data_IF_607671628354
#
_entry.id   IF_607671628354
#
_cell.length_a   1.000
_cell.length_b   1.000
_cell.length_c   1.000
_cell.angle_alpha   90.00
_cell.angle_beta   90.00
_cell.angle_gamma   90.00
#
_symmetry.space_group_name_H-M   'P 1'
#
loop_
_entity.id
_entity.type
_entity.pdbx_description
1 polymer ?
#
# COMPACT_ATOMS: atom_id res chain seq x y z
N UNK A 1 -1.36 42.36 60.94
CA UNK A 1 -2.22 41.90 59.69
C UNK A 1 -1.11 41.18 59.05
N UNK A 2 -1.79 40.20 58.65
CA UNK A 2 -0.98 39.36 57.54
C UNK A 2 -1.42 39.66 56.44
N UNK A 3 -0.02 39.98 55.22
CA UNK A 3 -1.00 39.13 54.13
C UNK A 3 -0.86 38.05 53.34
N UNK A 4 -1.98 37.57 52.86
CA UNK A 4 -1.83 36.05 52.76
C UNK A 4 -1.01 35.21 51.49
N UNK A 5 -0.13 33.87 52.25
CA UNK A 5 -0.02 33.19 51.01
C UNK A 5 -0.59 33.10 49.84
N UNK A 6 0.12 32.94 48.41
CA UNK A 6 -0.63 32.52 47.73
C UNK A 6 0.93 31.98 47.08
N UNK A 7 1.11 30.94 46.93
CA UNK A 7 1.99 29.75 46.45
C UNK A 7 1.60 29.95 45.12
N UNK A 8 2.57 30.44 44.00
CA UNK A 8 2.17 30.12 42.60
C UNK A 8 2.86 28.87 42.23
N UNK A 9 2.63 28.21 42.33
CA UNK A 9 3.83 26.76 41.39
C UNK A 9 3.39 26.81 40.12
N UNK A 10 4.34 27.30 39.61
CA UNK A 10 3.57 27.11 37.75
C UNK A 10 4.14 26.26 37.59
N UNK A 11 3.21 24.69 37.33
CA UNK A 11 3.67 23.71 36.63
C UNK A 11 3.73 23.86 35.42
N UNK A 12 5.19 23.83 34.57
CA UNK A 12 4.94 23.54 33.23
C UNK A 12 5.10 22.38 33.07
N UNK A 13 4.02 21.98 32.77
CA UNK A 13 3.71 20.48 31.64
C UNK A 13 4.37 20.58 30.74
N UNK A 14 5.80 20.08 30.60
CA UNK A 14 6.34 19.60 29.76
C UNK A 14 6.01 18.63 28.87
N UNK A 15 4.75 18.81 27.59
CA UNK A 15 4.29 17.81 27.22
C UNK A 15 5.56 17.37 26.26
N UNK A 16 6.33 16.45 26.75
CA UNK A 16 7.04 15.24 26.35
C UNK A 16 6.38 14.44 25.07
N UNK A 17 6.11 15.28 24.30
CA UNK A 17 5.27 13.93 22.75
C UNK A 17 6.58 13.62 22.55
N UNK A 18 6.85 12.20 23.20
CA UNK A 18 7.50 11.53 22.70
C UNK A 18 7.32 10.62 21.25
N UNK A 19 7.12 11.67 20.36
CA UNK A 19 7.30 11.72 18.82
C UNK A 19 8.50 10.58 18.64
N UNK A 20 8.09 9.51 18.89
CA UNK A 20 9.13 8.39 18.23
C UNK A 20 8.69 8.85 17.04
N UNK A 21 9.88 9.13 15.65
CA UNK A 21 10.00 9.77 14.42
C UNK A 21 9.39 8.69 13.70
N UNK A 22 8.42 8.74 13.11
CA UNK A 22 7.91 6.98 12.42
C UNK A 22 8.67 6.68 11.32
N UNK A 23 9.16 5.77 12.05
CA UNK A 23 10.30 5.04 10.80
C UNK A 23 9.51 4.15 10.58
N UNK A 24 10.03 3.15 9.34
CA UNK A 24 9.21 1.79 8.58
C UNK A 24 8.75 1.25 9.17
N UNK A 25 9.78 0.48 10.39
CA UNK A 25 9.80 -0.49 11.19
C UNK A 25 8.44 0.07 12.32
N UNK A 26 8.38 1.36 12.91
CA UNK A 26 7.48 1.16 13.92
C UNK A 26 5.67 2.19 12.90
N UNK A 27 5.99 2.09 12.43
CA UNK A 27 4.71 2.55 11.22
C UNK A 27 4.07 1.06 10.70
N UNK A 28 4.91 0.33 9.85
CA UNK A 28 4.54 -1.14 9.62
C UNK A 28 4.53 -2.07 10.89
N UNK A 29 4.99 -1.65 11.93
CA UNK A 29 4.08 -2.35 13.76
C UNK A 29 3.28 -1.99 14.00
N UNK A 30 3.03 -0.50 13.61
CA UNK A 30 1.40 0.04 13.98
C UNK A 30 0.27 -0.43 13.26
N UNK A 31 0.77 -0.36 11.78
CA UNK A 31 -0.44 -0.93 10.91
C UNK A 31 -0.74 -2.74 10.93
N UNK A 32 0.23 -3.40 11.72
CA UNK A 32 -0.16 -4.94 11.88
C UNK A 32 -0.76 -4.95 12.87
N UNK A 33 -0.20 -4.24 13.75
CA UNK A 33 -1.11 -4.20 15.46
C UNK A 33 -2.78 -3.97 14.90
N UNK A 34 -2.68 -3.46 14.35
CA UNK A 34 -4.51 -2.41 14.07
C UNK A 34 -4.98 -3.63 12.88
N UNK A 35 -4.31 -4.56 12.04
CA UNK A 35 -5.22 -4.82 11.20
C UNK A 35 -3.75 -6.44 10.87
N UNK A 36 -4.68 -7.56 10.70
CA UNK A 36 -3.99 -8.79 10.87
C UNK A 36 -3.77 -9.13 9.61
N UNK A 37 -4.37 -8.94 8.62
CA UNK A 37 -3.82 -8.99 7.58
C UNK A 37 -2.71 -8.23 6.88
N UNK A 38 -1.80 -7.45 7.59
CA UNK A 38 -0.49 -6.68 7.20
C UNK A 38 0.56 -7.55 7.51
N UNK A 39 1.35 -8.03 6.49
CA UNK A 39 2.33 -9.05 6.80
C UNK A 39 3.68 -7.73 6.95
N UNK A 40 4.00 -7.93 8.32
CA UNK A 40 4.69 -6.86 8.48
C UNK A 40 6.71 -6.68 7.81
N UNK A 41 6.95 -8.29 7.81
CA UNK A 41 7.88 -8.52 7.22
C UNK A 41 7.84 -8.08 5.84
N UNK A 42 6.58 -8.25 4.76
CA UNK A 42 6.65 -7.54 3.70
C UNK A 42 6.44 -6.32 3.87
N UNK A 43 5.99 -5.36 4.58
CA UNK A 43 5.72 -3.98 4.70
C UNK A 43 7.22 -3.52 4.97
N UNK A 44 7.99 -3.93 5.88
CA UNK A 44 9.08 -3.10 6.21
C UNK A 44 10.09 -3.56 5.20
N UNK A 45 10.42 -4.78 4.89
CA UNK A 45 10.91 -5.00 3.32
C UNK A 45 10.81 -3.88 2.20
N UNK A 46 9.33 -3.87 1.73
CA UNK A 46 9.14 -3.05 0.55
C UNK A 46 9.29 -1.51 0.61
N UNK A 47 8.90 -0.84 1.79
CA UNK A 47 9.17 0.25 2.10
C UNK A 47 10.20 1.10 2.23
N UNK A 48 11.41 0.05 2.85
CA UNK A 48 12.70 0.33 2.70
C UNK A 48 13.14 0.08 1.80
N UNK A 49 13.01 -0.01 0.70
CA UNK A 49 13.71 -0.34 -0.72
C UNK A 49 12.88 1.40 -1.28
N UNK A 50 12.17 2.54 -0.70
CA UNK A 50 12.51 3.95 -1.20
C UNK A 50 12.93 4.65 -0.69
N UNK A 51 14.12 5.27 -1.52
CA UNK A 51 14.76 6.18 -0.97
C UNK A 51 14.32 7.39 0.34
N UNK A 52 13.13 7.65 -0.47
CA UNK A 52 12.46 8.73 0.55
C UNK A 52 11.81 8.14 2.09
N UNK A 53 12.06 6.79 2.21
CA UNK A 53 11.08 6.33 3.08
C UNK A 53 12.13 6.67 4.37
N UNK A 54 13.28 6.89 4.57
CA UNK A 54 14.30 7.25 5.82
C UNK A 54 13.43 8.66 6.64
N UNK A 55 12.67 9.64 5.79
CA UNK A 55 12.51 10.58 6.22
C UNK A 55 11.00 10.83 5.93
N UNK A 56 10.18 10.17 5.62
CA UNK A 56 9.06 10.15 5.47
C UNK A 56 8.34 9.82 6.75
N UNK A 57 7.34 10.40 7.21
CA UNK A 57 6.15 10.66 8.56
C UNK A 57 5.47 9.43 8.04
N UNK A 58 4.51 9.03 8.81
CA UNK A 58 3.26 8.25 8.73
C UNK A 58 2.44 8.39 7.05
N UNK A 59 2.05 9.40 6.95
CA UNK A 59 1.61 10.14 5.27
C UNK A 59 2.59 10.04 4.51
N UNK A 60 3.62 10.34 4.44
CA UNK A 60 4.28 9.84 3.68
C UNK A 60 4.34 8.36 2.74
N UNK A 61 4.58 7.74 4.13
CA UNK A 61 4.94 6.23 4.20
C UNK A 61 3.56 5.76 3.32
N UNK A 62 2.13 6.28 3.70
CA UNK A 62 1.00 5.48 3.35
C UNK A 62 1.34 6.13 1.17
N UNK A 63 1.52 7.21 0.90
CA UNK A 63 1.80 7.41 -0.45
C UNK A 63 2.99 6.61 -1.10
N UNK A 64 3.82 6.48 -0.50
CA UNK A 64 5.07 5.22 -0.82
C UNK A 64 4.08 3.93 -1.21
N UNK A 65 3.55 3.59 -0.17
CA UNK A 65 2.91 2.13 -0.20
C UNK A 65 2.06 2.33 -1.91
N UNK A 66 1.30 3.66 -1.42
CA UNK A 66 0.24 3.47 -2.63
C UNK A 66 1.35 3.29 -4.37
N UNK A 67 2.36 4.06 -4.31
CA UNK A 67 3.34 4.18 -5.41
C UNK A 67 3.87 2.94 -5.44
N UNK A 68 4.05 2.05 -4.36
CA UNK A 68 4.78 1.02 -4.81
C UNK A 68 3.70 0.08 -5.62
N UNK A 69 2.44 0.14 -5.69
CA UNK A 69 1.50 -0.31 -6.18
C UNK A 69 1.26 -0.01 -7.55
N UNK A 70 1.41 1.06 -7.75
CA UNK A 70 1.50 1.61 -9.36
C UNK A 70 2.95 1.26 -9.99
N UNK A 71 3.79 1.03 -9.41
CA UNK A 71 4.96 0.74 -9.91
C UNK A 71 4.56 -0.82 -9.96
N UNK A 72 4.54 -1.90 -8.91
CA UNK A 72 3.84 -3.51 -9.36
C UNK A 72 3.13 -3.55 -10.43
N UNK A 73 2.00 -2.64 -10.58
CA UNK A 73 1.06 -2.84 -11.68
C UNK A 73 1.49 -2.47 -13.25
N UNK A 74 2.38 -1.28 -13.27
CA UNK A 74 2.77 -0.78 -14.80
C UNK A 74 4.09 -2.28 -14.73
N UNK A 75 4.95 -2.57 -14.17
CA UNK A 75 5.87 -3.61 -14.34
C UNK A 75 5.22 -5.03 -14.62
N UNK A 76 3.80 -5.51 -13.93
CA UNK A 76 3.06 -6.92 -14.35
C UNK A 76 2.79 -6.59 -15.78
N UNK A 77 2.28 -4.92 -16.35
CA UNK A 77 1.80 -5.13 -17.31
C UNK A 77 2.94 -5.14 -18.88
N UNK A 78 3.97 -4.79 -18.58
CA UNK A 78 5.61 -4.96 -19.34
C UNK A 78 5.48 -6.38 -19.22
N UNK A 79 5.29 -7.30 -18.04
CA UNK A 79 6.23 -8.67 -17.76
C UNK A 79 5.19 -9.20 -18.84
N UNK A 80 3.88 -9.19 -18.83
CA UNK A 80 2.92 -9.47 -20.07
C UNK A 80 2.62 -9.53 -21.07
N UNK A 81 3.19 -8.33 -21.54
CA UNK A 81 3.49 -8.02 -22.89
C UNK A 81 4.84 -8.63 -23.44
N UNK A 82 5.68 -8.81 -22.38
CA UNK A 82 6.95 -9.85 -22.71
C UNK A 82 6.24 -11.44 -22.90
N UNK A 83 5.64 -11.52 -22.21
CA UNK A 83 4.88 -12.87 -22.24
C UNK A 83 4.75 -13.11 -23.64
N UNK A 84 3.44 -12.29 -23.96
CA UNK A 84 2.27 -12.58 -25.44
C UNK A 84 3.43 -12.40 -25.86
N UNK A 85 4.75 -11.63 -26.55
CA UNK A 85 6.02 -11.59 -27.66
C UNK A 85 6.35 -12.93 -27.74
N UNK A 86 5.98 -13.84 -26.64
CA UNK A 86 6.93 -15.21 -26.68
C UNK A 86 6.26 -16.26 -27.74
N UNK A 87 6.59 -16.71 -28.87
CA UNK A 87 6.12 -17.44 -29.76
C UNK A 87 5.74 -18.75 -28.75
N UNK A 88 4.61 -19.55 -29.31
CA UNK A 88 4.17 -21.14 -29.18
C UNK A 88 3.42 -20.64 -27.48
N UNK A 89 2.88 -19.69 -26.88
CA UNK A 89 2.01 -20.06 -26.20
C UNK A 89 0.88 -19.90 -26.82
N UNK A 90 0.09 -20.50 -25.66
CA UNK A 90 -1.28 -21.51 -26.24
C UNK A 90 -2.62 -20.25 -25.91
N UNK A 91 -3.39 -20.54 -26.95
CA UNK A 91 -4.68 -19.24 -26.84
C UNK A 91 -5.17 -18.79 -25.77
N UNK A 92 -5.09 -20.00 -24.90
CA UNK A 92 -6.26 -19.80 -23.72
C UNK A 92 -5.46 -18.67 -22.66
N UNK A 93 -3.87 -18.90 -22.33
CA UNK A 93 -3.46 -18.09 -21.84
C UNK A 93 -3.33 -16.59 -22.34
N UNK A 94 -3.00 -16.68 -23.75
CA UNK A 94 -2.90 -15.25 -24.61
C UNK A 94 -4.27 -14.51 -24.55
N UNK A 95 -5.21 -15.03 -24.02
CA UNK A 95 -6.68 -14.30 -23.85
C UNK A 95 -6.90 -13.78 -22.14
N UNK A 96 -5.89 -14.63 -21.92
CA UNK A 96 -6.35 -14.38 -20.16
C UNK A 96 -5.13 -13.59 -20.23
N UNK A 97 -4.08 -13.65 -20.24
CA UNK A 97 -3.36 -12.70 -19.94
C UNK A 97 -3.38 -11.33 -20.75
N UNK A 98 -4.34 -11.03 -21.77
CA UNK A 98 -4.56 -9.84 -22.20
C UNK A 98 -5.69 -9.20 -21.64
N UNK A 99 -6.68 -10.10 -20.73
CA UNK A 99 -7.75 -9.47 -19.84
C UNK A 99 -7.39 -9.52 -18.56
N UNK A 100 -6.02 -10.03 -17.93
CA UNK A 100 -5.02 -9.60 -16.82
C UNK A 100 -4.43 -7.89 -17.25
N UNK A 101 -4.07 -7.85 -18.34
CA UNK A 101 -3.39 -6.48 -18.92
C UNK A 101 -4.08 -5.31 -18.86
N UNK A 102 -5.77 -5.42 -18.86
CA UNK A 102 -6.72 -4.19 -18.74
C UNK A 102 -6.86 -4.27 -17.25
N UNK A 103 -7.03 -5.16 -16.62
CA UNK A 103 -7.26 -5.05 -14.94
C UNK A 103 -5.85 -4.68 -14.14
N UNK A 104 -4.79 -4.88 -14.87
CA UNK A 104 -3.53 -4.30 -14.03
C UNK A 104 -3.53 -2.97 -14.64
N UNK A 105 -4.03 -2.27 -15.74
CA UNK A 105 -4.14 -0.88 -16.04
C UNK A 105 -4.88 -0.02 -15.02
N UNK A 106 -6.21 -1.04 -15.33
CA UNK A 106 -7.37 -0.52 -13.94
C UNK A 106 -6.48 -0.19 -12.92
N UNK A 107 -5.63 -1.21 -11.92
CA UNK A 107 -5.01 -1.39 -11.05
C UNK A 107 -4.05 -0.45 -10.89
N UNK A 108 -3.33 0.18 -11.91
CA UNK A 108 -2.26 1.19 -11.91
C UNK A 108 -2.88 2.67 -11.63
N UNK A 109 -4.25 2.70 -12.05
CA UNK A 109 -5.04 3.98 -11.34
C UNK A 109 -5.46 3.85 -10.65
N UNK A 110 -6.15 2.96 -9.67
CA UNK A 110 -6.64 2.98 -8.64
C UNK A 110 -5.42 3.39 -7.43
N UNK A 111 -4.44 2.53 -7.67
CA UNK A 111 -3.38 2.75 -6.27
C UNK A 111 -2.68 4.45 -7.27
N UNK A 112 -2.19 5.03 -7.92
CA UNK A 112 -2.53 6.53 -8.21
C UNK A 112 -3.41 7.55 -7.81
N UNK A 113 -4.99 7.13 -7.82
CA UNK A 113 -6.34 7.57 -7.14
C UNK A 113 -6.00 7.85 -5.72
N UNK A 114 -5.39 6.53 -5.07
CA UNK A 114 -5.01 6.10 -3.75
C UNK A 114 -4.02 7.09 -3.62
N UNK A 115 -3.01 7.57 -3.91
CA UNK A 115 -1.88 8.10 -4.02
C UNK A 115 -2.34 9.90 -4.24
N UNK A 116 -2.63 10.13 -4.89
CA UNK A 116 -3.61 11.36 -5.20
C UNK A 116 -4.24 12.02 -3.77
N UNK A 117 -5.33 10.99 -3.33
CA UNK A 117 -6.49 11.22 -2.38
C UNK A 117 -5.85 11.45 -1.04
N UNK A 118 -4.81 10.11 -0.55
CA UNK A 118 -3.95 10.46 0.79
C UNK A 118 -3.18 12.23 0.49
N UNK A 119 -2.47 12.25 -0.68
CA UNK A 119 -1.72 13.69 -0.89
C UNK A 119 -2.53 14.61 -0.74
N UNK A 120 -3.89 14.68 -0.95
CA UNK A 120 -5.14 15.47 -1.34
C UNK A 120 -5.74 15.35 0.57
N UNK A 121 -5.28 14.46 1.25
CA UNK A 121 -5.85 14.36 3.02
C UNK A 121 -6.98 13.67 2.97
N UNK A 122 -7.77 13.67 1.70
CA UNK A 122 -8.82 12.48 2.19
C UNK A 122 -8.61 11.04 1.58
N UNK A 123 -8.30 10.85 3.37
CA UNK A 123 -7.82 9.57 3.37
C UNK A 123 -8.46 8.51 3.39
N UNK A 124 -10.44 8.43 3.93
CA UNK A 124 -11.13 7.70 3.67
C UNK A 124 -11.13 7.54 1.96
N UNK A 125 -11.39 8.38 0.75
CA UNK A 125 -11.18 8.32 -0.52
C UNK A 125 -10.13 7.00 -0.92
N UNK A 126 -9.05 7.68 -0.28
CA UNK A 126 -7.15 6.97 -0.32
C UNK A 126 -7.48 5.75 0.10
N UNK A 127 -8.20 5.15 0.88
CA UNK A 127 -8.19 3.90 1.48
C UNK A 127 -9.49 3.14 0.25
N UNK A 128 -10.30 3.54 0.36
CA UNK A 128 -11.56 2.82 -0.83
C UNK A 128 -10.71 2.71 -1.88
N UNK A 129 -10.01 3.86 -2.96
CA UNK A 129 -9.21 3.42 -3.78
C UNK A 129 -8.29 2.20 -3.54
N UNK A 130 -7.17 2.68 -3.17
CA UNK A 130 -6.44 1.72 -2.59
C UNK A 130 -6.85 -0.24 -2.21
N UNK A 131 -8.06 0.03 -1.66
CA UNK A 131 -8.70 -1.75 -1.78
C UNK A 131 -9.53 -2.17 -3.08
N UNK A 132 -9.96 -1.38 -3.66
CA UNK A 132 -10.21 -1.49 -5.22
C UNK A 132 -8.44 -3.08 -6.00
N UNK A 133 -7.81 -2.55 -5.64
CA UNK A 133 -7.22 -3.25 -6.63
C UNK A 133 -6.31 -4.51 -5.93
N UNK A 134 -7.14 -5.24 -4.76
CA UNK A 134 -8.02 -6.54 -4.22
C UNK A 134 -8.63 -7.18 -5.31
N UNK A 135 -9.59 -6.33 -5.80
CA UNK A 135 -10.55 -7.16 -6.50
C UNK A 135 -10.43 -7.05 -7.55
N UNK A 136 -8.96 -6.42 -8.27
CA UNK A 136 -8.83 -6.44 -9.60
C UNK A 136 -7.81 -7.26 -9.59
N UNK A 137 -6.84 -7.92 -8.41
CA UNK A 137 -6.07 -9.33 -8.78
C UNK A 137 -6.48 -10.16 -8.52
N UNK A 138 -7.62 -10.73 -7.68
CA UNK A 138 -8.07 -11.99 -7.68
C UNK A 138 -9.06 -12.10 -9.24
N UNK A 139 -9.71 -11.05 -9.38
CA UNK A 139 -10.21 -11.14 -11.15
C UNK A 139 -9.28 -11.65 -11.97
N UNK A 140 -8.21 -11.23 -12.18
CA UNK A 140 -7.16 -12.14 -12.90
C UNK A 140 -6.93 -13.26 -12.44
N UNK A 141 -6.68 -13.66 -11.31
CA UNK A 141 -6.31 -14.83 -10.68
C UNK A 141 -7.38 -15.77 -10.98
N UNK A 142 -8.44 -15.38 -11.26
CA UNK A 142 -10.22 -16.68 -11.15
C UNK A 142 -9.66 -16.65 -12.72
N UNK A 143 -9.65 -15.56 -13.84
CA UNK A 143 -9.75 -15.32 -15.33
C UNK A 143 -8.81 -16.70 -15.42
N UNK A 144 -7.49 -16.99 -14.77
CA UNK A 144 -6.22 -18.19 -14.91
C UNK A 144 -7.21 -19.48 -14.39
N UNK A 145 -7.41 -19.65 -13.35
CA UNK A 145 -8.52 -20.76 -12.67
C UNK A 145 -9.60 -21.59 -13.04
N UNK A 146 -10.47 -20.67 -14.34
CA UNK A 146 -11.55 -20.68 -15.29
C UNK A 146 -11.03 -21.58 -16.29
N UNK A 147 -10.11 -21.28 -16.87
CA UNK A 147 -9.43 -21.91 -17.92
C UNK A 147 -8.31 -22.75 -17.42
N UNK A 148 -8.20 -23.36 -16.51
CA UNK A 148 -7.13 -24.18 -15.78
C UNK A 148 -5.77 -23.92 -15.93
N UNK A 149 -5.25 -23.34 -16.34
CA UNK A 149 -4.05 -22.77 -16.44
C UNK A 149 -3.51 -22.47 -15.27
N UNK A 150 -1.92 -22.50 -14.84
CA UNK A 150 -1.42 -21.97 -13.48
C UNK A 150 -0.80 -20.67 -14.14
N UNK A 151 -1.26 -19.43 -13.36
CA UNK A 151 -1.32 -17.84 -13.31
C UNK A 151 0.41 -17.96 -13.54
N UNK A 152 1.09 -17.19 -14.55
CA UNK A 152 2.26 -16.88 -14.61
C UNK A 152 2.32 -15.39 -13.72
N UNK A 153 1.36 -14.98 -13.00
CA UNK A 153 1.29 -13.64 -12.58
C UNK A 153 1.16 -13.87 -10.91
N UNK A 154 1.47 -15.07 -10.67
CA UNK A 154 0.69 -15.55 -9.41
C UNK A 154 1.27 -14.32 -8.16
N UNK A 155 2.94 -14.21 -8.28
CA UNK A 155 3.49 -13.37 -7.52
C UNK A 155 3.08 -12.27 -7.42
N UNK A 156 2.60 -11.47 -8.89
CA UNK A 156 2.66 -9.96 -9.02
C UNK A 156 0.95 -9.56 -8.40
N UNK A 157 -0.02 -10.67 -8.70
CA UNK A 157 -1.29 -10.90 -7.71
C UNK A 157 -1.25 -10.60 -6.09
N UNK A 158 -0.16 -11.35 -5.68
CA UNK A 158 0.33 -11.56 -4.05
C UNK A 158 0.92 -10.32 -3.61
N UNK A 159 1.34 -9.79 -4.43
CA UNK A 159 2.12 -8.38 -4.24
C UNK A 159 1.00 -7.43 -3.97
N UNK A 160 0.00 -6.79 -5.12
CA UNK A 160 -0.57 -6.00 -5.35
C UNK A 160 -1.83 -6.38 -4.23
N UNK A 161 -1.82 -7.11 -3.75
CA UNK A 161 -3.18 -7.83 -2.43
C UNK A 161 -2.03 -6.92 -1.08
N UNK A 162 -0.94 -7.48 -1.35
CA UNK A 162 -0.18 -6.96 0.48
C UNK A 162 -0.28 -5.31 -0.18
N UNK A 163 0.32 -5.19 -0.89
CA UNK A 163 0.80 -3.87 -1.23
C UNK A 163 -0.51 -2.51 -0.51
N UNK A 164 -1.99 -3.03 -1.76
CA UNK A 164 -3.34 -2.68 -0.81
C UNK A 164 -3.73 -2.38 0.68
N UNK A 165 -3.28 -3.79 1.19
CA UNK A 165 -3.51 -3.87 2.60
C UNK A 165 -2.63 -3.02 3.31
N UNK A 166 -0.87 -3.13 3.14
CA UNK A 166 -0.54 -2.31 3.86
C UNK A 166 -0.80 -0.68 3.63
N UNK A 167 -1.11 -0.16 2.59
CA UNK A 167 -1.37 1.22 2.01
C UNK A 167 -2.55 1.34 2.76
N UNK A 168 -3.81 0.54 3.05
CA UNK A 168 -4.97 1.05 3.81
C UNK A 168 -4.62 0.87 5.14
N UNK A 169 -3.75 0.08 5.44
CA UNK A 169 -3.27 0.07 6.96
C UNK A 169 -2.52 1.15 7.36
N UNK A 170 -1.68 1.45 7.08
CA UNK A 170 -0.82 3.29 7.25
C UNK A 170 -1.97 4.12 7.40
N UNK A 171 -2.58 3.90 6.00
CA UNK A 171 -3.49 5.61 6.06
C UNK A 171 -4.16 5.31 6.93
N UNK A 172 -4.89 4.27 7.76
CA UNK A 172 -5.79 3.92 9.18
C UNK A 172 -4.73 4.81 10.02
N UNK A 173 -3.71 5.14 10.16
CA UNK A 173 -2.40 5.66 11.22
C UNK A 173 -2.51 7.10 11.23
N UNK A 174 -3.44 7.39 10.31
CA UNK A 174 -3.41 8.79 9.96
C UNK A 174 -5.02 9.57 11.15
N UNK A 175 -4.03 10.58 12.12
CA UNK A 175 -5.84 11.18 12.26
C UNK A 175 -6.13 12.47 11.61
#
# INVERSE_FOLDING_TARGET
MRPPAALMVAAAILLMLAGVDATVETTCKAAADEDAHVNYVFCVSELSKHYQSSDADTWGLAKIAANMGVNNAYGTIHDIERLLAKPGMDAKTKVTLGQCQGLYDNMKFTFAGAYDEINGRNYAAGKEEAAKAVSLAHQCDDAFVKVAVPSPLKQRSLYSVQTAIVCTAITNLIK
#
